data_IF_984481343003
#
_entry.id   IF_984481343003
#
_cell.length_a   1.000
_cell.length_b   1.000
_cell.length_c   1.000
_cell.angle_alpha   90.00
_cell.angle_beta   90.00
_cell.angle_gamma   90.00
#
_symmetry.space_group_name_H-M   'P 1'
#
loop_
_entity.id
_entity.type
_entity.pdbx_description
1 polymer ?
#
# COMPACT_ATOMS: atom_id res chain seq x y z
N UNK A 1 9.46 -5.87 64.91
CA UNK A 1 8.79 -5.81 63.34
C UNK A 1 7.23 -6.04 63.46
N UNK A 2 5.91 -5.63 63.00
CA UNK A 2 4.88 -6.03 63.84
C UNK A 2 4.70 -6.55 61.89
N UNK A 3 4.06 -7.63 62.48
CA UNK A 3 3.56 -8.76 61.24
C UNK A 3 2.56 -7.94 60.27
N UNK A 4 1.91 -7.42 60.60
CA UNK A 4 1.05 -6.48 60.04
C UNK A 4 1.41 -4.86 59.75
N UNK A 5 2.58 -4.60 60.04
CA UNK A 5 3.43 -3.32 59.00
C UNK A 5 4.01 -4.49 58.12
N UNK A 6 4.22 -5.39 58.22
CA UNK A 6 5.00 -6.06 56.60
C UNK A 6 3.76 -6.36 55.83
N UNK A 7 2.58 -6.91 56.40
CA UNK A 7 1.76 -7.42 55.55
C UNK A 7 0.83 -5.95 54.76
N UNK A 8 0.83 -4.83 55.39
CA UNK A 8 0.85 -3.51 54.74
C UNK A 8 1.27 -2.46 54.01
N UNK A 9 2.70 -3.09 53.94
CA UNK A 9 3.97 -2.40 53.09
C UNK A 9 4.03 -3.37 52.00
N UNK A 10 3.26 -4.37 52.07
CA UNK A 10 3.04 -5.32 50.87
C UNK A 10 2.05 -5.34 50.09
N UNK A 11 1.17 -4.78 50.66
CA UNK A 11 -0.34 -4.91 49.77
C UNK A 11 -0.16 -3.43 49.30
N UNK A 12 0.37 -2.31 49.99
CA UNK A 12 0.10 -0.82 49.13
C UNK A 12 1.49 -1.04 47.82
N UNK A 13 2.45 -1.38 47.99
CA UNK A 13 3.20 -1.68 46.60
C UNK A 13 2.58 -2.49 45.80
N UNK A 14 1.76 -3.86 45.73
CA UNK A 14 1.28 -4.66 45.13
C UNK A 14 0.22 -3.81 44.30
N UNK A 15 -0.89 -2.78 44.70
CA UNK A 15 -1.41 -1.89 44.52
C UNK A 15 -0.71 -0.85 43.66
N UNK A 16 0.30 -0.52 44.15
CA UNK A 16 0.65 0.57 42.95
C UNK A 16 1.28 -0.01 41.87
N UNK A 17 2.04 -1.31 41.94
CA UNK A 17 2.24 -2.07 41.00
C UNK A 17 1.09 -2.27 39.84
N UNK A 18 0.38 -2.35 40.52
CA UNK A 18 -0.67 -2.91 39.64
C UNK A 18 -1.48 -1.53 38.73
N UNK A 19 -1.32 -0.56 39.65
CA UNK A 19 -1.89 0.51 39.10
C UNK A 19 -1.35 1.18 38.33
N UNK A 20 0.11 1.07 38.27
CA UNK A 20 1.58 1.63 37.27
C UNK A 20 1.07 0.33 36.01
N UNK A 21 0.92 -0.33 35.80
CA UNK A 21 0.79 -1.58 34.68
C UNK A 21 -0.69 -1.15 34.25
N UNK A 22 -1.64 -0.96 34.70
CA UNK A 22 -2.96 -0.79 34.03
C UNK A 22 -2.81 0.89 33.23
N UNK A 23 -2.01 1.57 33.57
CA UNK A 23 -1.67 2.71 33.21
C UNK A 23 -0.71 2.85 31.35
N UNK A 24 -0.11 1.74 31.59
CA UNK A 24 0.80 1.75 30.45
C UNK A 24 -0.18 0.99 29.18
N UNK A 25 -1.22 0.82 29.57
CA UNK A 25 -2.24 0.31 27.85
C UNK A 25 -2.92 1.32 27.65
N UNK A 26 -3.09 2.60 28.20
CA UNK A 26 -4.15 3.34 27.65
C UNK A 26 -3.63 4.62 27.41
N UNK A 27 -2.46 4.38 26.09
CA UNK A 27 -1.77 5.48 25.42
C UNK A 27 -2.60 5.45 23.49
N UNK A 28 -3.70 4.88 23.76
CA UNK A 28 -4.32 4.61 22.29
C UNK A 28 -5.34 5.33 22.40
N UNK A 29 -5.62 6.79 22.08
CA UNK A 29 -7.05 7.20 21.26
C UNK A 29 -7.17 8.75 21.71
N UNK A 30 -6.80 9.10 20.98
CA UNK A 30 -7.36 10.59 20.54
C UNK A 30 -6.85 11.51 19.25
N UNK A 31 -6.97 11.42 17.76
CA UNK A 31 -7.25 12.36 17.08
C UNK A 31 -7.93 11.99 16.19
N UNK A 32 -9.22 11.86 16.50
CA UNK A 32 -10.48 11.44 15.50
C UNK A 32 -10.47 13.11 14.50
N UNK A 33 -11.05 12.68 13.30
CA UNK A 33 -11.34 13.70 12.39
C UNK A 33 -10.95 15.22 12.21
N UNK A 34 -10.37 15.52 10.96
CA UNK A 34 -10.63 16.70 9.89
C UNK A 34 -11.15 15.87 8.80
N UNK A 35 -12.82 15.39 8.46
CA UNK A 35 -13.66 15.29 7.55
C UNK A 35 -13.71 16.43 6.81
N UNK A 36 -12.87 16.75 6.22
CA UNK A 36 -13.32 18.30 5.36
C UNK A 36 -13.84 17.36 3.97
N UNK A 37 -14.72 17.63 3.80
CA UNK A 37 -15.81 17.02 3.24
C UNK A 37 -14.91 18.41 1.64
N UNK A 38 -14.49 17.59 0.77
CA UNK A 38 -13.68 18.49 -0.31
C UNK A 38 -15.17 18.19 -1.63
N UNK A 39 -16.38 18.75 -1.70
CA UNK A 39 -16.54 18.49 -2.72
C UNK A 39 -15.98 18.87 -4.18
N UNK A 40 -15.92 17.47 -4.84
CA UNK A 40 -15.48 17.49 -5.80
C UNK A 40 -16.34 18.13 -7.10
N UNK A 41 -15.86 18.81 -7.55
CA UNK A 41 -17.16 18.96 -8.81
C UNK A 41 -16.79 17.95 -9.87
N UNK A 42 -18.35 17.11 -9.85
CA UNK A 42 -18.49 15.90 -10.84
C UNK A 42 -18.39 16.16 -12.18
N UNK A 43 -17.81 16.51 -12.84
CA UNK A 43 -17.41 16.71 -14.10
C UNK A 43 -17.49 15.02 -14.80
N UNK A 44 -18.41 14.50 -15.02
CA UNK A 44 -18.55 13.18 -15.76
C UNK A 44 -18.18 13.84 -17.50
N UNK A 45 -17.11 12.93 -18.06
CA UNK A 45 -17.08 12.73 -19.64
C UNK A 45 -17.65 11.75 -19.97
N UNK A 46 -18.59 12.75 -20.68
CA UNK A 46 -19.33 11.76 -21.50
C UNK A 46 -18.87 11.78 -22.78
N UNK A 47 -19.17 10.48 -23.30
CA UNK A 47 -18.50 9.56 -24.28
C UNK A 47 -18.97 10.26 -25.14
N UNK A 48 -18.59 11.30 -25.88
CA UNK A 48 -19.33 11.95 -27.65
C UNK A 48 -17.90 11.74 -28.55
N UNK A 49 -18.07 11.09 -29.69
CA UNK A 49 -16.73 10.95 -30.46
C UNK A 49 -16.46 12.14 -30.79
N UNK A 50 -15.00 12.21 -31.23
CA UNK A 50 -14.48 12.84 -32.64
C UNK A 50 -13.09 12.29 -32.60
N UNK A 51 -12.69 11.60 -33.45
CA UNK A 51 -11.33 10.74 -33.95
C UNK A 51 -10.59 12.19 -34.15
N UNK A 52 -9.33 12.32 -34.05
CA UNK A 52 -8.36 12.48 -34.53
C UNK A 52 -6.74 12.58 -34.14
N UNK A 53 -6.09 11.70 -35.36
CA UNK A 53 -4.69 10.94 -35.33
C UNK A 53 -3.74 11.78 -34.74
N UNK A 54 -3.05 11.54 -33.97
CA UNK A 54 -1.47 11.97 -33.31
C UNK A 54 -1.10 10.49 -32.97
N UNK A 55 -0.41 10.39 -34.16
CA UNK A 55 0.79 9.43 -34.25
C UNK A 55 1.92 10.21 -33.94
N UNK A 56 2.29 9.92 -32.77
CA UNK A 56 3.91 10.51 -32.37
C UNK A 56 4.73 9.15 -31.80
N UNK A 57 5.39 8.43 -32.54
CA UNK A 57 6.03 7.38 -32.99
C UNK A 57 7.25 8.22 -31.65
N UNK A 58 7.67 7.32 -30.96
CA UNK A 58 9.00 7.06 -29.59
C UNK A 58 8.74 6.18 -28.75
N UNK A 59 8.96 5.19 -29.02
CA UNK A 59 9.53 3.65 -27.34
C UNK A 59 10.44 4.74 -26.37
N UNK A 60 10.53 5.47 -25.68
CA UNK A 60 11.35 5.33 -24.10
C UNK A 60 11.78 3.62 -23.81
N UNK A 61 12.82 3.65 -24.53
CA UNK A 61 13.88 2.22 -23.67
C UNK A 61 14.22 2.69 -22.70
N UNK A 62 13.44 2.87 -21.57
CA UNK A 62 14.86 2.73 -20.25
C UNK A 62 14.77 1.07 -20.33
N UNK A 63 15.83 1.01 -21.02
CA UNK A 63 16.85 -0.53 -21.19
C UNK A 63 17.31 0.04 -19.17
N UNK A 64 17.37 -0.69 -18.26
CA UNK A 64 18.26 -1.04 -17.55
C UNK A 64 19.06 -2.20 -18.07
N UNK A 65 20.13 -2.13 -18.73
CA UNK A 65 21.12 -3.05 -19.08
C UNK A 65 21.92 -3.42 -18.28
N UNK A 66 21.59 -4.66 -17.77
CA UNK A 66 22.64 -5.54 -16.64
C UNK A 66 22.83 -6.51 -18.17
N UNK A 67 23.85 -6.52 -18.43
CA UNK A 67 24.04 -7.33 -19.16
C UNK A 67 24.97 -8.57 -18.63
N UNK A 68 24.31 -9.91 -18.15
CA UNK A 68 24.65 -10.65 -17.64
C UNK A 68 24.86 -11.56 -18.58
N UNK A 69 26.26 -12.43 -19.36
CA UNK A 69 26.13 -12.99 -20.26
C UNK A 69 25.64 -14.74 -19.68
N UNK A 70 24.44 -14.69 -20.20
CA UNK A 70 24.03 -16.19 -19.95
C UNK A 70 22.13 -15.70 -19.95
N UNK A 71 21.49 -16.44 -20.75
CA UNK A 71 20.19 -16.23 -21.12
C UNK A 71 19.16 -15.47 -20.10
N UNK A 72 19.58 -14.67 -19.98
CA UNK A 72 18.60 -13.59 -19.52
C UNK A 72 17.04 -13.31 -20.06
N UNK A 73 16.28 -13.66 -19.14
CA UNK A 73 15.06 -13.83 -19.86
C UNK A 73 14.48 -11.98 -19.31
N UNK A 74 14.59 -11.20 -20.43
CA UNK A 74 14.35 -9.78 -19.59
C UNK A 74 13.24 -9.59 -18.79
N UNK A 75 13.16 -9.33 -17.61
CA UNK A 75 12.20 -9.16 -16.62
C UNK A 75 11.65 -7.72 -16.62
N UNK A 76 10.35 -7.64 -16.52
CA UNK A 76 9.66 -6.60 -16.29
C UNK A 76 9.45 -6.02 -15.08
N UNK A 77 9.71 -5.15 -14.37
CA UNK A 77 9.99 -4.59 -12.88
C UNK A 77 9.30 -3.31 -13.49
N UNK A 78 8.33 -3.02 -12.40
CA UNK A 78 7.76 -2.34 -11.76
C UNK A 78 7.53 -1.63 -10.93
N UNK A 79 8.28 -0.48 -10.35
CA UNK A 79 8.40 0.42 -9.06
C UNK A 79 7.25 0.86 -8.39
N UNK A 80 6.80 0.98 -7.81
CA UNK A 80 5.89 1.82 -6.90
C UNK A 80 6.54 2.35 -5.59
N UNK A 81 6.76 3.54 -5.59
CA UNK A 81 7.20 4.89 -4.91
C UNK A 81 6.43 5.42 -4.33
N UNK A 82 6.57 6.34 -3.38
CA UNK A 82 5.66 8.02 -2.73
C UNK A 82 5.43 8.82 -4.03
N UNK A 83 5.77 8.77 -4.89
CA UNK A 83 5.41 9.47 -6.30
C UNK A 83 4.39 8.55 -7.73
N UNK A 84 4.17 7.33 -6.75
CA UNK A 84 3.56 6.45 -7.83
C UNK A 84 4.05 5.37 -8.15
N UNK A 85 3.82 4.76 -9.10
CA UNK A 85 3.96 3.52 -10.36
C UNK A 85 5.15 4.47 -11.74
N UNK A 86 6.30 3.56 -11.58
CA UNK A 86 7.40 3.92 -12.60
C UNK A 86 7.60 2.33 -13.29
N UNK A 87 7.96 2.35 -14.82
CA UNK A 87 7.31 3.45 -15.33
C UNK A 87 5.54 3.00 -15.28
N UNK A 88 4.88 3.95 -16.07
CA UNK A 88 3.29 4.02 -15.33
C UNK A 88 2.31 2.76 -16.32
N UNK A 89 3.03 2.45 -17.62
CA UNK A 89 2.65 1.94 -18.34
C UNK A 89 3.78 0.53 -18.79
N UNK A 90 3.44 -0.59 -18.89
CA UNK A 90 4.43 -1.47 -19.56
C UNK A 90 3.62 -2.35 -20.55
N UNK A 91 3.85 -3.24 -21.66
CA UNK A 91 3.61 -3.76 -22.65
C UNK A 91 4.30 -5.23 -22.27
N UNK A 92 3.51 -6.31 -22.37
CA UNK A 92 4.50 -7.46 -22.46
C UNK A 92 3.73 -8.53 -22.90
N UNK A 93 4.69 -9.84 -23.09
CA UNK A 93 3.78 -10.82 -23.98
C UNK A 93 2.65 -11.61 -23.04
N UNK A 94 2.09 -12.31 -24.00
CA UNK A 94 0.72 -13.35 -23.02
C UNK A 94 2.27 -14.56 -22.15
N UNK A 95 2.08 -14.69 -21.21
CA UNK A 95 2.70 -15.81 -20.11
C UNK A 95 4.07 -14.81 -19.77
N UNK A 96 4.49 -13.67 -20.20
CA UNK A 96 5.50 -12.84 -19.21
C UNK A 96 5.21 -12.77 -18.13
N UNK A 97 6.19 -12.66 -17.14
CA UNK A 97 6.12 -12.62 -15.76
C UNK A 97 6.32 -10.98 -15.37
N UNK A 98 5.40 -10.47 -15.13
CA UNK A 98 5.77 -8.91 -14.55
C UNK A 98 6.29 -8.68 -13.05
N UNK A 99 7.33 -8.53 -12.39
CA UNK A 99 7.35 -7.83 -10.55
C UNK A 99 7.10 -6.51 -10.46
N UNK A 100 6.10 -6.56 -9.66
CA UNK A 100 5.57 -4.99 -8.73
C UNK A 100 6.81 -5.11 -7.45
N UNK A 101 7.54 -3.97 -7.56
CA UNK A 101 8.13 -3.70 -6.56
C UNK A 101 8.15 -2.62 -5.64
N UNK A 102 7.85 -2.63 -4.27
CA UNK A 102 7.44 -1.35 -3.55
C UNK A 102 8.80 -1.19 -2.89
N UNK A 103 9.15 0.59 -3.24
CA UNK A 103 10.06 1.13 -2.43
C UNK A 103 9.26 2.57 -1.74
N UNK A 104 8.23 2.03 -1.30
CA UNK A 104 7.67 3.70 -0.37
C UNK A 104 7.91 2.86 1.23
N UNK A 105 7.80 4.03 2.06
CA UNK A 105 8.22 3.41 3.20
C UNK A 105 6.19 2.69 3.76
N UNK A 106 5.33 2.17 3.31
CA UNK A 106 4.14 1.78 3.65
C UNK A 106 4.22 0.46 2.79
N UNK A 107 3.24 0.05 3.92
CA UNK A 107 2.66 -1.30 2.74
C UNK A 107 1.32 -1.12 1.98
N UNK A 108 1.67 -1.78 0.78
CA UNK A 108 0.93 -1.78 -0.42
C UNK A 108 0.92 -3.36 -0.65
N UNK A 109 -0.16 -3.69 -2.20
CA UNK A 109 -0.60 -4.70 -2.78
C UNK A 109 -1.29 -4.28 -4.49
N UNK A 110 -0.96 -5.23 -5.46
CA UNK A 110 -1.78 -4.58 -6.08
C UNK A 110 -2.49 -5.12 -6.79
N UNK A 111 -3.51 -4.64 -6.91
CA UNK A 111 -4.87 -5.06 -7.61
C UNK A 111 -5.63 -4.29 -9.06
N UNK A 112 -6.36 -5.19 -9.71
CA UNK A 112 -7.03 -4.41 -10.31
C UNK A 112 -8.18 -3.61 -10.76
N UNK A 113 -8.44 -2.12 -11.73
CA UNK A 113 -8.73 -0.91 -10.82
C UNK A 113 -10.36 -1.00 -10.58
N UNK A 114 -11.22 -0.05 -10.63
CA UNK A 114 -12.07 -0.03 -9.72
C UNK A 114 -12.67 0.08 -8.61
N UNK A 115 -11.71 0.72 -7.11
CA UNK A 115 -11.92 0.62 -6.20
C UNK A 115 -13.24 0.71 -5.55
N UNK A 116 -13.57 0.58 -4.89
CA UNK A 116 -13.04 -0.59 -3.50
C UNK A 116 -12.93 -2.25 -4.47
N UNK A 117 -13.70 -2.00 -5.79
CA UNK A 117 -14.38 -3.50 -5.91
C UNK A 117 -13.26 -4.38 -7.00
N UNK A 118 -12.44 -3.40 -7.97
CA UNK A 118 -11.34 -4.32 -8.64
C UNK A 118 -11.77 -5.35 -9.22
N UNK A 119 -12.83 -4.84 -10.28
CA UNK A 119 -13.69 -5.60 -11.08
C UNK A 119 -13.01 -5.40 -12.30
N UNK A 120 -12.04 -4.54 -13.05
CA UNK A 120 -11.77 -4.16 -14.56
C UNK A 120 -10.64 -5.30 -14.98
N UNK A 121 -10.52 -6.36 -14.24
CA UNK A 121 -9.79 -7.63 -13.96
C UNK A 121 -10.21 -8.90 -12.98
N UNK A 122 -11.26 -9.49 -13.44
CA UNK A 122 -11.46 -10.17 -12.59
C UNK A 122 -10.69 -11.61 -12.16
N UNK A 123 -10.34 -11.74 -10.92
CA UNK A 123 -8.80 -13.07 -10.19
C UNK A 123 -8.01 -12.11 -10.36
N UNK A 124 -7.25 -10.99 -10.52
CA UNK A 124 -6.43 -10.07 -10.23
C UNK A 124 -6.47 -9.07 -9.09
N UNK A 125 -6.03 -9.63 -7.90
CA UNK A 125 -6.41 -9.10 -6.72
C UNK A 125 -5.28 -9.88 -5.90
N UNK A 126 -4.04 -9.47 -5.60
CA UNK A 126 -3.08 -10.36 -5.19
C UNK A 126 -3.43 -9.75 -3.10
N UNK A 127 -4.35 -9.61 -2.86
CA UNK A 127 -5.09 -9.96 -1.23
C UNK A 127 -6.12 -11.17 -1.78
N UNK A 128 -6.93 -11.26 -2.43
CA UNK A 128 -7.76 -11.82 -2.84
C UNK A 128 -7.74 -12.75 -3.78
N UNK A 129 -6.84 -13.41 -4.52
CA UNK A 129 -6.60 -14.70 -5.91
C UNK A 129 -8.17 -15.28 -5.32
N UNK A 130 -8.93 -15.07 -6.70
CA UNK A 130 -9.79 -16.65 -6.86
C UNK A 130 -9.65 -17.28 -7.54
N UNK A 131 -9.78 -18.64 -6.15
CA UNK A 131 -9.35 -19.71 -6.05
C UNK A 131 -9.86 -20.65 -7.04
#
# INVERSE_FOLDING_TARGET
>A
MNKWLIGLVVLVAGVGVGWYVMQGQNQQETTEKESVTQEMPATSPTPGASVEEMVVTTPGTTTGELKEKGGVTQRTVVTYSDTGFAPKTVTVKKGATVTFMNESGKGMWVASALHPTHQLLPGFDQLNTIT
#
